data_IF_971728668564
#
_entry.id   IF_971728668564
#
_cell.length_a   1.000
_cell.length_b   1.000
_cell.length_c   1.000
_cell.angle_alpha   90.00
_cell.angle_beta   90.00
_cell.angle_gamma   90.00
#
_symmetry.space_group_name_H-M   'P 1'
#
loop_
_entity.id
_entity.type
_entity.pdbx_description
1 polymer ?
#
# COMPACT_ATOMS: atom_id res chain seq x y z
N UNK A 1 11.13 -12.94 -17.78
CA UNK A 1 11.00 -12.89 -16.51
C UNK A 1 9.43 -12.66 -15.94
N UNK A 2 9.59 -13.49 -14.53
CA UNK A 2 8.42 -13.95 -14.16
C UNK A 2 7.83 -13.06 -13.00
N UNK A 3 7.07 -11.81 -12.73
CA UNK A 3 6.56 -10.68 -12.16
C UNK A 3 5.25 -11.14 -11.29
N UNK A 4 5.72 -11.20 -10.31
CA UNK A 4 4.02 -10.91 -9.47
C UNK A 4 3.89 -9.27 -8.78
N UNK A 5 2.26 -9.11 -9.04
CA UNK A 5 1.98 -8.18 -8.81
C UNK A 5 0.74 -8.30 -7.76
N UNK A 6 1.40 -7.36 -6.48
CA UNK A 6 0.15 -8.16 -5.64
C UNK A 6 -0.32 -6.07 -5.15
N UNK A 7 -1.85 -5.94 -5.60
CA UNK A 7 -2.67 -5.09 -4.50
C UNK A 7 -2.99 -5.13 -3.73
N UNK A 8 -2.95 -3.83 -2.72
CA UNK A 8 -3.25 -3.87 -1.25
C UNK A 8 -3.87 -2.66 -1.28
N UNK A 9 -4.58 -2.48 0.16
CA UNK A 9 -5.45 -1.33 1.26
C UNK A 9 -6.82 -1.13 -0.01
N UNK A 10 -7.60 -0.04 -0.38
CA UNK A 10 -8.95 -0.08 -0.74
C UNK A 10 -8.23 0.30 -2.43
N UNK A 11 -8.87 -0.35 -3.48
CA UNK A 11 -9.28 -0.27 -4.71
C UNK A 11 -10.10 1.25 -5.01
N UNK A 12 -9.29 2.74 -4.41
CA UNK A 12 -9.42 3.65 -5.00
C UNK A 12 -9.51 4.28 -6.73
N UNK A 13 -10.79 4.60 -6.98
CA UNK A 13 -10.49 4.93 -8.25
C UNK A 13 -9.72 4.04 -9.31
N UNK A 14 -9.78 2.95 -8.69
CA UNK A 14 -8.96 1.82 -9.33
C UNK A 14 -9.24 1.53 -11.31
N UNK A 15 -10.59 1.83 -11.42
CA UNK A 15 -11.36 2.18 -12.87
C UNK A 15 -10.43 3.01 -13.71
N UNK A 16 -10.60 4.86 -12.90
CA UNK A 16 -9.77 5.27 -13.84
C UNK A 16 -8.03 5.24 -13.78
N UNK A 17 -7.54 4.90 -12.82
CA UNK A 17 -6.04 4.39 -12.96
C UNK A 17 -6.00 3.05 -13.89
N UNK A 18 -6.77 2.35 -14.05
CA UNK A 18 -6.67 0.99 -14.74
C UNK A 18 -6.16 0.70 -16.21
N UNK A 19 -6.53 1.86 -16.97
CA UNK A 19 -5.92 2.00 -18.20
C UNK A 19 -4.46 2.68 -18.34
N UNK A 20 -3.93 3.01 -17.16
CA UNK A 20 -2.44 3.64 -16.85
C UNK A 20 -1.52 2.39 -16.82
N UNK A 21 -2.55 1.30 -15.52
CA UNK A 21 -1.82 0.12 -15.19
C UNK A 21 -1.57 -0.76 -16.22
N UNK A 22 -2.93 -0.69 -17.13
CA UNK A 22 -2.83 -1.92 -18.20
C UNK A 22 -1.61 -1.46 -18.87
N UNK A 23 -1.48 -0.14 -19.64
CA UNK A 23 -0.41 -0.14 -20.41
C UNK A 23 1.00 -0.18 -19.60
N UNK A 24 1.44 0.49 -18.43
CA UNK A 24 2.44 0.63 -17.71
C UNK A 24 3.09 -0.64 -17.66
N UNK A 25 2.23 -1.32 -16.29
CA UNK A 25 2.46 -2.79 -16.13
C UNK A 25 1.70 -4.33 -16.94
N UNK A 26 0.70 -4.33 -17.00
CA UNK A 26 -0.34 -5.32 -17.52
C UNK A 26 0.24 -5.67 -18.45
N UNK A 27 0.29 -4.89 -19.95
CA UNK A 27 0.65 -4.98 -21.23
C UNK A 27 2.33 -5.71 -21.10
N UNK A 28 3.38 -4.56 -20.36
CA UNK A 28 4.92 -4.75 -20.32
C UNK A 28 4.97 -6.47 -20.03
N UNK A 29 4.59 -6.53 -18.80
CA UNK A 29 5.23 -7.73 -17.95
C UNK A 29 4.59 -8.62 -17.80
N UNK A 30 2.55 -8.98 -18.39
CA UNK A 30 2.11 -10.03 -17.95
C UNK A 30 2.30 -10.43 -16.46
N UNK A 31 2.01 -10.07 -15.40
CA UNK A 31 2.54 -10.58 -14.26
C UNK A 31 0.76 -11.38 -13.85
N UNK A 32 1.50 -12.23 -12.89
CA UNK A 32 0.18 -12.61 -12.09
C UNK A 32 -0.07 -11.64 -10.90
N UNK A 33 -1.66 -11.31 -10.85
CA UNK A 33 -2.01 -10.76 -9.77
C UNK A 33 -2.74 -11.44 -8.67
N UNK A 34 -2.32 -10.61 -7.88
CA UNK A 34 -3.17 -10.78 -6.79
C UNK A 34 -3.59 -9.69 -5.67
N UNK A 35 -4.62 -9.85 -5.04
CA UNK A 35 -5.71 -8.59 -4.80
C UNK A 35 -5.96 -9.01 -3.55
N UNK A 36 -5.86 -7.75 -2.27
CA UNK A 36 -6.45 -8.05 -0.78
C UNK A 36 -6.90 -6.70 -0.90
N UNK A 37 -7.80 -6.57 -0.73
CA UNK A 37 -8.92 -5.16 -0.40
C UNK A 37 -10.07 -4.60 0.32
N UNK A 38 -10.24 -3.81 0.55
CA UNK A 38 -11.74 -3.75 1.05
C UNK A 38 -12.56 -3.91 0.15
N UNK A 39 -14.15 -3.69 0.55
CA UNK A 39 -15.02 -3.97 0.07
C UNK A 39 -15.66 -2.40 -0.87
N UNK A 40 -15.44 -1.37 0.23
CA UNK A 40 -15.77 0.01 -0.43
C UNK A 40 -14.24 0.18 -1.07
N UNK A 41 -14.67 1.31 -2.13
CA UNK A 41 -13.22 2.48 -2.39
C UNK A 41 -12.98 3.19 -1.23
N UNK A 42 -13.44 4.15 -0.53
CA UNK A 42 -13.04 3.92 1.09
C UNK A 42 -11.95 5.81 -0.05
N UNK A 43 -12.69 6.37 -0.53
CA UNK A 43 -12.08 7.53 -0.84
C UNK A 43 -11.67 8.37 -0.01
N UNK A 44 -10.79 9.29 0.25
CA UNK A 44 -10.32 10.26 1.23
C UNK A 44 -10.39 11.55 1.02
N UNK A 45 -11.05 12.36 1.74
CA UNK A 45 -11.38 13.46 1.48
C UNK A 45 -10.64 14.71 2.38
N UNK A 46 -10.14 15.59 2.21
CA UNK A 46 -9.48 16.69 3.37
C UNK A 46 -10.32 17.19 4.25
N UNK A 47 -11.66 17.15 4.24
CA UNK A 47 -12.57 16.93 5.20
C UNK A 47 -12.54 16.37 6.14
N UNK A 48 -12.06 15.22 5.96
CA UNK A 48 -11.88 13.55 6.99
C UNK A 48 -10.70 13.84 7.81
N UNK A 49 -9.81 14.69 7.89
CA UNK A 49 -8.68 14.86 9.17
C UNK A 49 -9.75 15.38 10.09
N UNK A 50 -10.99 15.89 10.12
CA UNK A 50 -12.27 16.07 11.19
C UNK A 50 -13.25 15.05 11.08
N UNK A 51 -13.32 13.90 10.70
CA UNK A 51 -13.77 12.91 10.81
C UNK A 51 -13.35 12.06 11.85
N UNK A 52 -14.04 11.08 12.35
CA UNK A 52 -13.80 9.98 13.35
C UNK A 52 -13.03 8.65 12.15
N UNK A 53 -13.99 8.53 11.10
CA UNK A 53 -13.40 7.51 9.87
C UNK A 53 -12.39 7.67 9.16
N UNK A 54 -11.47 8.52 8.61
CA UNK A 54 -10.96 8.91 8.16
C UNK A 54 -10.99 8.25 6.82
N UNK A 55 -12.30 7.98 6.32
CA UNK A 55 -12.64 7.55 4.76
C UNK A 55 -13.58 8.84 4.70
N UNK A 56 -14.26 8.61 3.37
CA UNK A 56 -15.27 9.42 3.21
C UNK A 56 -16.85 8.59 3.44
N UNK A 57 -17.79 8.94 4.30
CA UNK A 57 -18.75 7.74 4.18
C UNK A 57 -19.68 7.99 3.19
N UNK A 58 -20.08 6.59 3.11
CA UNK A 58 -20.82 6.16 1.80
C UNK A 58 -20.11 6.25 0.31
N UNK A 59 -18.95 5.68 0.52
CA UNK A 59 -17.95 5.59 -0.67
C UNK A 59 -18.70 4.70 -1.33
N UNK A 60 -18.52 4.29 -2.56
CA UNK A 60 -19.63 3.06 -3.44
C UNK A 60 -18.50 1.83 -2.71
N UNK A 61 -19.32 0.52 -3.19
CA UNK A 61 -18.55 -0.95 -2.98
C UNK A 61 -17.88 -0.94 -4.80
N UNK A 62 -16.93 -1.39 -4.38
CA UNK A 62 -16.21 -2.10 -5.53
C UNK A 62 -16.50 -3.09 -6.23
N UNK A 63 -16.76 -2.97 -7.72
CA UNK A 63 -17.18 -3.47 -9.10
C UNK A 63 -16.38 -5.10 -8.92
N UNK A 64 -16.63 -5.85 -8.11
CA UNK A 64 -15.13 -6.87 -7.90
C UNK A 64 -15.31 -7.89 -9.13
N UNK A 65 -16.94 -7.87 -10.36
CA UNK A 65 -16.75 -8.43 -11.09
C UNK A 65 -15.71 -7.69 -12.42
N UNK A 66 -15.93 -6.63 -12.52
CA UNK A 66 -15.28 -6.05 -13.52
C UNK A 66 -13.95 -6.27 -13.03
N UNK A 67 -13.92 -6.11 -11.97
CA UNK A 67 -12.22 -6.14 -11.16
C UNK A 67 -11.41 -7.55 -11.56
N UNK A 68 -12.41 -8.65 -11.29
CA UNK A 68 -11.96 -9.91 -11.83
C UNK A 68 -11.89 -9.72 -13.64
N UNK A 69 -13.00 -9.69 -14.48
CA UNK A 69 -12.50 -9.38 -15.63
C UNK A 69 -11.49 -8.67 -16.23
N UNK A 70 -11.43 -7.32 -15.91
CA UNK A 70 -9.91 -6.60 -16.16
C UNK A 70 -8.59 -7.00 -15.65
N UNK A 71 -8.72 -7.82 -14.69
CA UNK A 71 -7.09 -8.18 -13.74
C UNK A 71 -7.00 -9.86 -13.57
N UNK A 72 -7.68 -10.27 -14.07
CA UNK A 72 -7.44 -11.65 -14.18
C UNK A 72 -7.05 -12.40 -12.69
N UNK A 73 -6.80 -11.93 -11.30
CA UNK A 73 -6.18 -12.45 -10.61
C UNK A 73 -6.12 -13.54 -10.46
N UNK A 74 -4.83 -14.52 -9.62
CA UNK A 74 -4.45 -15.71 -9.33
C UNK A 74 -5.44 -16.08 -8.37
N UNK A 75 -5.53 -14.89 -6.86
CA UNK A 75 -6.59 -15.02 -5.48
C UNK A 75 -6.39 -13.46 -5.67
N UNK A 76 -8.08 -13.23 -5.10
CA UNK A 76 -8.74 -11.95 -4.78
C UNK A 76 -9.25 -11.98 -3.54
N UNK A 77 -9.20 -11.29 -2.82
CA UNK A 77 -9.98 -11.41 -1.18
C UNK A 77 -10.41 -10.18 -1.32
N UNK A 78 -11.69 -9.70 -0.79
CA UNK A 78 -12.33 -8.44 -0.77
C UNK A 78 -12.70 -8.68 1.19
N UNK A 79 -12.63 -7.78 2.42
CA UNK A 79 -13.14 -7.76 2.99
C UNK A 79 -14.16 -6.71 3.60
N UNK A 80 -15.24 -6.79 4.36
CA UNK A 80 -15.76 -5.57 4.71
C UNK A 80 -14.91 -4.76 5.87
N UNK A 81 -14.77 -3.56 5.77
CA UNK A 81 -13.68 -2.64 6.92
C UNK A 81 -14.69 -2.37 8.12
N UNK A 82 -16.79 -2.66 8.11
CA UNK A 82 -16.57 -2.39 9.44
C UNK A 82 -16.39 -3.47 10.28
N UNK A 83 -15.99 -4.97 10.13
CA UNK A 83 -16.14 -6.00 10.81
C UNK A 83 -14.05 -5.94 11.68
N UNK A 84 -13.24 -4.76 10.66
CA UNK A 84 -11.69 -4.77 11.28
C UNK A 84 -12.16 -3.07 12.33
N UNK A 85 -12.90 -2.12 11.37
CA UNK A 85 -12.54 -0.76 12.47
C UNK A 85 -12.74 -1.17 14.06
N UNK A 86 -13.71 -1.99 14.51
CA UNK A 86 -13.62 -1.75 16.23
C UNK A 86 -12.09 -1.94 16.81
N UNK A 87 -10.94 -3.44 15.86
CA UNK A 87 -10.05 -4.05 16.04
C UNK A 87 -8.93 -3.00 15.87
N UNK A 88 -9.25 -2.15 15.11
CA UNK A 88 -7.78 -1.01 14.68
C UNK A 88 -8.01 0.15 15.82
N UNK A 89 -9.53 0.23 15.79
CA UNK A 89 -9.45 1.33 17.08
C UNK A 89 -8.85 1.04 18.66
N UNK A 90 -9.32 -0.18 18.89
CA UNK A 90 -8.40 -0.71 20.02
C UNK A 90 -7.25 -0.85 19.97
N UNK A 91 -7.05 -1.86 18.69
CA UNK A 91 -5.41 -1.46 18.66
C UNK A 91 -4.46 -0.09 18.35
N UNK A 92 -5.23 0.83 17.70
CA UNK A 92 -4.46 2.20 17.92
C UNK A 92 -4.03 2.78 19.57
N UNK A 93 -4.80 2.20 20.58
CA UNK A 93 -4.92 2.99 21.88
C UNK A 93 -3.26 3.00 22.29
N UNK A 94 -2.80 2.18 21.97
CA UNK A 94 -1.10 1.50 22.21
C UNK A 94 -0.51 2.77 21.65
N UNK A 95 -0.47 3.64 20.71
CA UNK A 95 -0.02 4.33 19.95
C UNK A 95 -0.54 5.89 19.86
N UNK A 96 0.00 6.60 21.36
CA UNK A 96 -0.15 7.99 21.29
C UNK A 96 0.12 9.11 20.67
N UNK A 97 1.57 8.53 20.16
CA UNK A 97 2.29 9.33 19.02
C UNK A 97 2.01 8.82 17.37
N UNK A 98 1.48 9.61 16.51
CA UNK A 98 1.30 8.83 15.58
C UNK A 98 1.07 10.27 13.99
N UNK A 99 1.54 9.66 12.92
CA UNK A 99 1.67 10.80 12.04
C UNK A 99 0.52 11.07 11.34
N UNK A 100 -0.50 10.14 11.18
CA UNK A 100 -2.11 9.99 10.64
C UNK A 100 -2.54 9.18 11.23
N UNK A 101 -4.17 9.04 11.38
CA UNK A 101 -5.09 8.42 12.26
C UNK A 101 -4.23 6.56 12.49
N UNK A 102 -4.17 6.34 13.66
CA UNK A 102 -3.04 5.03 14.19
C UNK A 102 -3.94 3.80 13.28
N UNK A 103 -5.04 3.95 13.48
CA UNK A 103 -6.30 3.01 12.73
C UNK A 103 -5.61 3.09 11.40
N UNK A 104 -5.69 3.66 10.60
CA UNK A 104 -5.24 3.42 9.01
C UNK A 104 -4.09 3.31 8.84
N UNK A 105 -3.19 3.08 9.55
CA UNK A 105 -1.94 3.37 9.53
C UNK A 105 -1.86 1.46 9.97
N UNK A 106 -2.42 0.77 10.87
CA UNK A 106 -2.76 -0.30 11.18
C UNK A 106 -3.20 -1.25 10.05
N UNK A 107 -4.76 -1.28 9.66
CA UNK A 107 -5.37 -1.52 8.74
C UNK A 107 -4.14 -1.39 7.32
N UNK A 108 -2.99 -0.32 7.03
CA UNK A 108 -2.38 -0.32 5.79
C UNK A 108 -1.50 -1.51 6.03
N UNK A 109 -0.87 -1.59 7.32
CA UNK A 109 0.17 -2.58 7.36
C UNK A 109 -0.74 -4.18 7.14
N UNK A 110 -1.84 -4.33 7.90
CA UNK A 110 -2.58 -5.41 8.03
C UNK A 110 -2.52 -5.57 6.24
N UNK A 111 -3.42 -4.96 5.21
CA UNK A 111 -3.43 -5.13 4.04
C UNK A 111 -2.42 -5.53 3.38
N UNK A 112 -1.24 -4.55 3.34
CA UNK A 112 0.01 -5.24 2.82
C UNK A 112 0.85 -6.57 3.41
N UNK A 113 0.74 -7.35 4.84
CA UNK A 113 0.76 -8.11 5.22
C UNK A 113 -0.48 -9.53 4.21
N UNK A 114 -1.44 -9.34 4.44
CA UNK A 114 -2.57 -9.88 4.03
C UNK A 114 -2.86 -10.30 2.18
N UNK A 115 -2.08 -9.59 1.53
CA UNK A 115 -2.22 -9.41 0.26
C UNK A 115 -1.09 -10.43 -0.35
N UNK A 116 0.66 -10.38 0.35
CA UNK A 116 1.73 -10.86 0.54
C UNK A 116 1.36 -12.21 0.82
N UNK A 117 0.56 -12.86 1.90
CA UNK A 117 0.68 -13.87 2.21
C UNK A 117 -0.61 -14.54 1.13
N UNK A 118 -1.52 -14.04 0.61
CA UNK A 118 -1.66 -14.38 -0.85
C UNK A 118 -1.01 -15.21 -2.11
N UNK A 119 0.38 -14.32 -2.12
CA UNK A 119 1.08 -14.73 -2.83
C UNK A 119 2.23 -16.05 -2.16
N UNK A 120 2.69 -15.20 -0.90
CA UNK A 120 2.97 -16.87 -0.28
C UNK A 120 2.63 -18.51 0.12
N UNK A 121 1.38 -17.94 -0.06
CA UNK A 121 0.06 -19.55 -0.17
C UNK A 121 0.13 -19.72 -1.40
N UNK A 122 0.06 -19.16 -2.53
CA UNK A 122 -0.06 -19.92 -3.85
C UNK A 122 1.87 -20.29 -4.66
N UNK A 123 2.89 -19.36 -4.18
CA UNK A 123 3.73 -20.37 -4.28
C UNK A 123 4.15 -21.49 -3.78
N UNK A 124 3.83 -21.48 -2.10
CA UNK A 124 3.67 -22.57 -1.37
C UNK A 124 3.35 -24.02 -2.05
N UNK A 125 1.76 -23.53 -2.92
CA UNK A 125 1.23 -25.19 -3.20
C UNK A 125 1.56 -25.20 -4.57
N UNK A 126 1.80 -24.37 -5.33
CA UNK A 126 2.39 -24.64 -7.00
C UNK A 126 3.83 -24.83 -7.18
N UNK A 127 4.48 -24.25 -6.04
CA UNK A 127 6.81 -24.49 -6.27
C UNK A 127 6.56 -22.89 -7.52
N UNK A 128 5.72 -22.14 -7.65
CA UNK A 128 6.44 -21.06 -8.69
C UNK A 128 7.03 -20.16 -8.49
N UNK A 129 8.04 -19.98 -9.04
CA UNK A 129 9.28 -18.87 -8.82
C UNK A 129 8.82 -17.71 -9.19
N UNK A 130 9.29 -16.44 -8.56
CA UNK A 130 8.86 -15.10 -9.42
C UNK A 130 10.16 -14.58 -9.23
N UNK A 131 11.09 -13.94 -10.46
CA UNK A 131 12.09 -13.05 -10.29
C UNK A 131 11.97 -12.20 -9.95
N UNK A 132 10.58 -11.22 -9.47
CA UNK A 132 10.23 -9.78 -9.27
C UNK A 132 8.95 -10.02 -8.28
N UNK A 133 8.45 -9.49 -7.05
CA UNK A 133 7.14 -9.24 -6.80
C UNK A 133 7.50 -8.00 -6.90
N UNK A 134 6.37 -6.85 -7.27
CA UNK A 134 5.62 -5.88 -6.97
C UNK A 134 4.70 -6.13 -6.27
N UNK A 135 5.24 -5.05 -4.84
CA UNK A 135 3.59 -4.34 -3.87
C UNK A 135 3.07 -3.08 -4.51
N UNK A 136 1.89 -2.64 -4.73
CA UNK A 136 1.26 -1.35 -4.88
C UNK A 136 0.34 -1.24 -4.78
N UNK A 137 0.03 0.36 -4.36
CA UNK A 137 -1.43 0.54 -4.46
C UNK A 137 -1.93 0.81 -5.41
N UNK A 138 -3.55 0.36 -5.44
CA UNK A 138 -4.22 0.51 -7.05
C UNK A 138 -4.30 2.03 -7.24
N UNK A 139 -4.32 2.97 -6.82
CA UNK A 139 -5.13 4.42 -6.82
C UNK A 139 -3.49 5.41 -7.61
N UNK A 140 -3.05 4.51 -8.22
CA UNK A 140 -1.44 5.23 -9.01
C UNK A 140 -1.28 5.39 -10.12
N UNK A 141 -1.24 6.86 -10.67
CA UNK A 141 -0.84 6.92 -12.18
C UNK A 141 0.37 7.15 -12.19
N UNK A 142 1.45 6.20 -13.24
CA UNK A 142 2.56 6.13 -13.75
C UNK A 142 2.95 7.32 -14.98
N UNK A 143 3.55 8.15 -14.54
CA UNK A 143 3.74 8.85 -15.63
C UNK A 143 5.14 8.44 -16.42
N UNK A 144 6.08 8.54 -15.45
CA UNK A 144 7.59 7.53 -15.83
C UNK A 144 7.21 6.14 -16.51
N UNK A 145 7.48 5.34 -17.18
CA UNK A 145 7.99 4.11 -17.50
C UNK A 145 8.74 3.40 -16.00
N UNK A 146 8.17 2.51 -15.50
CA UNK A 146 8.36 1.59 -14.54
C UNK A 146 9.49 0.68 -15.72
N UNK A 147 10.85 0.61 -15.35
CA UNK A 147 11.83 -0.30 -16.26
C UNK A 147 11.97 -1.50 -15.28
N UNK A 148 11.11 -2.32 -15.50
CA UNK A 148 11.84 -3.21 -14.45
C UNK A 148 13.45 -4.02 -14.69
N UNK A 149 13.90 -4.37 -15.47
CA UNK A 149 15.18 -4.63 -15.92
C UNK A 149 16.27 -4.04 -15.41
N UNK A 150 15.89 -2.72 -14.40
CA UNK A 150 17.25 -2.00 -13.50
C UNK A 150 16.85 -2.19 -11.96
N UNK A 151 16.22 -3.28 -12.02
CA UNK A 151 15.71 -3.76 -10.44
C UNK A 151 17.16 -4.97 -9.91
N UNK A 152 17.70 -5.04 -9.41
CA UNK A 152 18.71 -6.15 -8.85
C UNK A 152 17.95 -7.13 -7.95
N UNK A 153 17.63 -8.14 -8.26
CA UNK A 153 17.01 -9.34 -7.18
C UNK A 153 17.31 -8.97 -5.94
N UNK A 154 18.68 -9.11 -5.78
CA UNK A 154 19.34 -9.27 -4.58
C UNK A 154 18.73 -7.57 -3.71
N UNK A 155 18.40 -6.57 -4.23
CA UNK A 155 17.59 -5.06 -3.72
C UNK A 155 16.33 -5.15 -3.40
N UNK A 156 15.45 -5.24 -2.20
CA UNK A 156 14.89 -4.71 -1.96
C UNK A 156 14.25 -2.66 -2.52
N UNK A 157 13.52 -2.83 -2.86
CA UNK A 157 13.86 -1.87 -3.62
C UNK A 157 12.07 -0.71 -2.73
N UNK A 158 12.18 0.71 -2.45
CA UNK A 158 10.92 1.55 -1.77
C UNK A 158 10.93 2.37 -2.53
N UNK A 159 9.36 2.91 -3.28
CA UNK A 159 9.48 4.26 -3.99
C UNK A 159 9.76 5.18 -2.95
N UNK A 160 10.97 6.23 -3.78
CA UNK A 160 11.09 7.30 -2.21
C UNK A 160 9.72 7.76 -2.21
N UNK A 161 9.43 8.25 -0.87
CA UNK A 161 8.52 9.02 -0.66
C UNK A 161 8.45 9.64 1.18
N UNK A 162 8.28 10.80 0.87
CA UNK A 162 9.03 11.35 2.89
C UNK A 162 7.48 11.81 3.74
N UNK A 163 7.34 11.81 4.68
CA UNK A 163 6.25 12.36 5.36
C UNK A 163 6.67 13.76 5.55
N UNK A 164 5.31 14.36 5.97
CA UNK A 164 5.42 15.82 6.22
C UNK A 164 6.83 16.20 6.50
N UNK A 165 7.53 16.00 7.40
CA UNK A 165 9.02 16.02 8.11
C UNK A 165 9.85 15.75 7.53
N UNK A 166 9.95 15.23 5.87
CA UNK A 166 11.05 14.64 5.45
C UNK A 166 11.45 13.41 5.57
N UNK A 167 10.96 12.84 6.67
CA UNK A 167 11.39 11.46 6.97
C UNK A 167 10.46 10.25 6.25
N UNK A 168 11.53 9.49 6.61
CA UNK A 168 11.18 8.06 6.02
C UNK A 168 11.64 7.34 4.67
N UNK A 169 10.53 6.60 4.39
CA UNK A 169 10.43 5.97 2.71
C UNK A 169 9.04 5.53 2.34
N UNK A 170 8.78 5.54 1.15
CA UNK A 170 7.40 5.55 0.67
C UNK A 170 7.05 3.80 1.20
N UNK A 171 5.75 4.31 1.46
CA UNK A 171 4.44 2.91 1.04
C UNK A 171 3.76 2.46 0.01
N UNK A 172 4.13 3.42 -0.92
CA UNK A 172 3.56 3.24 -2.13
C UNK A 172 3.65 2.32 -2.94
N UNK A 173 4.95 1.90 -3.49
CA UNK A 173 5.13 0.68 -4.17
C UNK A 173 6.50 -0.07 -3.59
N UNK A 174 6.45 -1.28 -3.18
CA UNK A 174 7.67 -2.19 -2.93
C UNK A 174 7.96 -2.83 -4.13
N UNK A 175 9.14 -3.06 -4.42
CA UNK A 175 9.76 -4.15 -5.76
C UNK A 175 10.93 -5.15 -4.62
N UNK A 176 10.69 -5.96 -5.04
CA UNK A 176 12.22 -7.49 -4.49
C UNK A 176 11.90 -8.54 -4.82
N UNK A 177 12.79 -9.34 -4.69
CA UNK A 177 12.81 -11.11 -4.79
C UNK A 177 11.10 -11.17 -3.37
N UNK A 178 10.88 -12.76 -3.76
CA UNK A 178 9.84 -13.38 -2.88
C UNK A 178 10.40 -13.18 -1.02
N UNK A 179 11.39 -13.65 -0.84
CA UNK A 179 11.51 -13.38 0.25
C UNK A 179 11.61 -12.30 1.29
N UNK A 180 12.40 -11.34 0.56
CA UNK A 180 12.53 -9.71 1.17
C UNK A 180 11.01 -9.10 0.91
N UNK A 181 10.42 -9.57 0.06
CA UNK A 181 8.64 -8.61 -0.25
C UNK A 181 7.65 -9.68 1.48
N UNK A 182 7.90 -10.72 1.32
CA UNK A 182 7.65 -11.52 2.56
C UNK A 182 8.05 -10.97 3.67
N UNK A 183 9.67 -10.85 4.06
CA UNK A 183 9.83 -10.71 5.38
C UNK A 183 9.44 -8.97 5.66
N UNK A 184 9.61 -7.63 4.82
CA UNK A 184 9.37 -6.65 4.62
C UNK A 184 7.81 -6.67 5.53
N UNK A 185 6.81 -7.41 4.92
CA UNK A 185 5.33 -7.84 4.72
C UNK A 185 5.01 -7.94 6.45
N UNK A 186 5.96 -8.91 6.98
CA UNK A 186 5.96 -9.07 8.45
C UNK A 186 5.93 -7.92 9.23
N UNK A 187 6.26 -6.99 8.73
CA UNK A 187 6.34 -5.62 9.70
C UNK A 187 5.34 -5.51 10.52
N UNK A 188 3.90 -6.01 10.19
CA UNK A 188 2.37 -5.81 10.49
C UNK A 188 2.58 -6.63 12.13
N UNK A 189 3.17 -7.71 12.57
CA UNK A 189 3.54 -8.36 13.20
C UNK A 189 4.76 -7.86 14.42
N UNK A 190 5.57 -6.77 13.58
CA UNK A 190 6.37 -5.86 14.88
C UNK A 190 5.97 -4.37 15.36
N UNK A 191 4.55 -4.01 14.74
CA UNK A 191 4.54 -2.62 15.03
C UNK A 191 5.06 -2.38 16.57
N UNK A 192 4.37 -2.87 17.59
CA UNK A 192 4.78 -2.23 19.07
C UNK A 192 5.90 -2.58 19.41
N UNK A 193 6.48 -2.89 18.63
CA UNK A 193 8.42 -3.31 18.90
C UNK A 193 9.26 -2.27 18.89
N UNK A 194 8.58 -1.95 16.98
CA UNK A 194 9.29 -0.61 16.46
C UNK A 194 8.65 0.55 17.21
N UNK A 195 7.60 0.74 17.19
CA UNK A 195 7.05 1.84 18.15
C UNK A 195 7.99 2.17 19.31
N UNK A 196 8.28 1.22 20.06
CA UNK A 196 8.85 1.02 21.41
C UNK A 196 10.07 1.89 21.07
N UNK A 197 10.85 1.42 19.72
CA UNK A 197 11.87 1.97 19.76
C UNK A 197 12.21 3.11 19.07
N UNK A 198 10.99 3.13 18.34
CA UNK A 198 11.21 5.07 17.64
C UNK A 198 10.28 5.90 18.14
N UNK A 199 8.94 6.00 18.96
CA UNK A 199 8.20 6.63 19.60
C UNK A 199 7.37 7.06 18.98
N UNK A 200 7.24 6.12 17.57
CA UNK A 200 6.03 7.44 16.70
C UNK A 200 5.27 6.07 15.52
N UNK A 201 4.09 6.02 15.23
CA UNK A 201 3.53 5.30 14.83
C UNK A 201 3.20 6.17 13.71
N UNK A 202 4.77 6.20 12.36
CA UNK A 202 4.43 6.32 11.03
C UNK A 202 4.77 5.71 10.38
N UNK A 203 4.29 5.59 8.86
CA UNK A 203 4.37 4.33 7.77
C UNK A 203 5.64 4.35 7.35
N UNK A 204 6.37 5.67 6.83
CA UNK A 204 7.46 5.88 6.16
C UNK A 204 8.75 5.73 7.42
N UNK A 205 8.73 6.00 8.78
CA UNK A 205 9.62 5.42 9.83
C UNK A 205 9.75 4.33 10.05
N UNK A 206 8.51 3.98 10.05
CA UNK A 206 8.25 1.90 10.80
C UNK A 206 8.80 1.49 9.96
N UNK A 207 8.85 1.65 8.03
CA UNK A 207 9.35 0.71 7.22
C UNK A 207 11.33 1.32 7.46
N UNK A 208 11.55 2.25 7.20
CA UNK A 208 13.15 2.82 7.65
C UNK A 208 13.72 2.04 8.41
N UNK A 209 12.98 1.93 9.73
CA UNK A 209 13.55 0.98 11.13
C UNK A 209 13.17 -0.39 10.87
N UNK A 210 12.49 -0.89 10.00
CA UNK A 210 12.16 -2.20 9.12
C UNK A 210 13.71 -2.71 8.59
N UNK A 211 13.87 -1.85 7.68
CA UNK A 211 14.66 -1.72 6.35
C UNK A 211 16.10 -2.05 6.85
N UNK A 212 16.45 -0.65 7.86
CA UNK A 212 17.15 -0.70 8.51
C UNK A 212 17.87 -1.60 9.00
N UNK A 213 19.46 -2.03 8.70
CA UNK A 213 20.02 -3.55 8.80
C UNK A 213 19.46 -4.60 8.63
N UNK A 214 18.75 -4.94 7.78
CA UNK A 214 17.68 -6.28 8.31
C UNK A 214 17.49 -6.41 5.76
N UNK A 215 18.15 -5.57 5.02
CA UNK A 215 17.75 -5.32 4.08
C UNK A 215 18.77 -4.75 3.40
N UNK A 216 19.37 -5.64 2.37
CA UNK A 216 19.97 -4.69 1.12
C UNK A 216 19.13 -3.73 0.23
N UNK A 217 18.86 -2.51 0.79
CA UNK A 217 17.87 -1.66 0.92
C UNK A 217 18.35 -0.64 -0.21
N UNK A 218 17.70 -0.57 -1.40
CA UNK A 218 17.55 1.26 -1.86
C UNK A 218 16.34 2.07 -2.45
N UNK A 219 16.26 3.20 -2.42
CA UNK A 219 15.01 3.68 -2.90
C UNK A 219 15.30 4.18 -4.39
N UNK A 220 14.30 4.15 -5.10
CA UNK A 220 13.62 4.73 -6.40
C UNK A 220 13.19 5.72 -6.45
N UNK A 221 13.01 6.26 -7.62
CA UNK A 221 12.35 7.23 -7.82
C UNK A 221 11.28 7.77 -9.56
N UNK A 222 9.90 7.63 -9.30
CA UNK A 222 9.28 7.61 -10.98
C UNK A 222 8.36 8.87 -10.70
N UNK A 223 8.22 9.50 -11.42
CA UNK A 223 6.93 10.59 -11.48
C UNK A 223 5.60 10.22 -11.93
N UNK A 224 5.01 10.28 -10.77
CA UNK A 224 3.61 9.90 -10.24
C UNK A 224 2.64 10.41 -9.65
N UNK A 225 0.96 10.57 -9.89
CA UNK A 225 0.31 10.71 -9.04
C UNK A 225 -0.91 9.97 -8.63
N UNK A 226 -1.10 10.43 -7.52
CA UNK A 226 -2.30 9.76 -6.94
C UNK A 226 -4.02 9.99 -6.99
N UNK A 227 -4.45 8.72 -7.13
CA UNK A 227 -6.11 9.24 -7.66
C UNK A 227 -6.89 8.83 -6.69
N UNK A 228 -6.90 9.44 -5.62
CA UNK A 228 -7.37 9.51 -3.73
C UNK A 228 -8.85 9.63 -3.79
N UNK A 229 -9.44 10.43 -4.84
CA UNK A 229 -10.86 9.79 -5.28
C UNK A 229 -11.34 10.42 -6.96
N UNK A 230 -12.75 10.36 -7.68
CA UNK A 230 -12.68 10.85 -8.64
C UNK A 230 -12.31 11.80 -9.09
N UNK A 231 -12.24 12.91 -8.38
CA UNK A 231 -11.91 14.39 -8.88
C UNK A 231 -9.81 14.38 -9.06
N UNK A 232 -9.21 13.62 -8.65
CA UNK A 232 -7.72 13.61 -8.74
C UNK A 232 -7.02 13.64 -7.45
N UNK A 233 -5.41 14.07 -7.91
CA UNK A 233 -5.31 14.41 -6.42
C UNK A 233 -5.54 15.48 -5.51
N UNK A 234 -5.75 15.24 -4.03
CA UNK A 234 -5.92 16.47 -3.19
C UNK A 234 -4.57 16.85 -2.91
N UNK A 235 -4.88 18.44 -3.19
CA UNK A 235 -4.11 19.34 -2.62
C UNK A 235 -4.95 19.47 -1.62
N UNK A 236 -3.93 19.71 -0.38
CA UNK A 236 -4.70 20.55 1.24
C UNK A 236 -4.38 21.78 0.82
N UNK A 237 -5.42 22.90 1.28
CA UNK A 237 -5.25 24.15 2.02
C UNK A 237 -4.39 24.34 2.88
N UNK A 238 -4.20 25.38 2.79
CA UNK A 238 -3.42 25.88 3.73
C UNK A 238 -3.80 25.76 5.14
N UNK A 239 -5.11 26.21 5.53
CA UNK A 239 -5.85 25.67 6.44
C UNK A 239 -5.84 24.38 7.50
N UNK A 240 -5.60 23.55 6.09
CA UNK A 240 -5.95 22.08 6.39
C UNK A 240 -4.53 21.49 6.97
N UNK A 241 -3.69 22.01 6.06
CA UNK A 241 -1.86 21.32 6.53
C UNK A 241 -1.72 21.61 8.20
N UNK A 242 -2.10 22.80 8.38
CA UNK A 242 -1.57 22.96 9.82
C UNK A 242 -2.75 22.49 11.01
N UNK A 243 -3.71 21.38 10.62
CA UNK A 243 -4.61 20.83 11.23
C UNK A 243 -3.99 19.14 11.22
N UNK A 244 -3.58 18.48 9.87
CA UNK A 244 -2.73 17.54 9.67
C UNK A 244 -1.57 17.61 10.21
N UNK A 245 -0.79 18.73 10.43
CA UNK A 245 0.54 18.54 11.38
C UNK A 245 0.03 18.81 12.97
N UNK A 246 -1.00 18.94 13.55
CA UNK A 246 -1.68 18.88 14.87
C UNK A 246 -1.92 17.23 15.01
N UNK A 247 -2.33 16.64 13.96
CA UNK A 247 -2.93 15.17 14.73
C UNK A 247 -2.23 14.44 14.50
#
# INVERSE_FOLDING_TARGET
MKIAVVLTGHMRCWNVVYPNFKERILDKYSPDIFIHTWKDEGYWTPQEIKTKSGVQDNTPMIDVNLIKNLLNPIDFVVEDWNEYNAIFDEYAKQFPNFAHKPKNILSMFYKLNAGISLLEKYINITGTQYDLVIRMRSDMILHDELDLSKFDRNVFYTLAHRNHMGQGTGDQIHIGNVFDSIAFAKISCFIPMLYASIGLLCPHVMSVAWLKNRFNWSEFYINKSLQHTPNGEYVLSDELKDVDNRA
#
